data_IF_814091995975
#
_entry.id   IF_814091995975
#
_cell.length_a   1.000
_cell.length_b   1.000
_cell.length_c   1.000
_cell.angle_alpha   90.00
_cell.angle_beta   90.00
_cell.angle_gamma   90.00
#
_symmetry.space_group_name_H-M   'P 1'
#
loop_
_entity.id
_entity.type
_entity.pdbx_description
1 polymer ?
#
# COMPACT_ATOMS: atom_id res chain seq x y z
N UNK A 1 1.93 -37.19 -0.97
CA UNK A 1 2.23 -36.39 -1.66
C UNK A 1 2.39 -34.87 -1.31
N UNK A 2 2.33 -34.34 0.57
CA UNK A 2 2.77 -33.42 0.92
C UNK A 2 3.74 -33.59 1.58
N UNK A 3 4.52 -34.82 1.92
CA UNK A 3 5.92 -34.75 1.87
C UNK A 3 7.12 -34.80 1.38
N UNK A 4 6.76 -34.93 -0.07
CA UNK A 4 7.50 -34.82 -1.08
C UNK A 4 7.80 -33.17 -1.66
N UNK A 5 6.56 -32.70 -1.41
CA UNK A 5 6.04 -30.78 -1.78
C UNK A 5 7.37 -30.42 -0.49
N UNK A 6 6.93 -30.94 0.66
CA UNK A 6 7.50 -30.51 1.67
C UNK A 6 8.97 -30.44 1.70
N UNK A 7 9.48 -32.13 1.41
CA UNK A 7 11.30 -31.86 1.18
C UNK A 7 11.83 -30.89 0.14
N UNK A 8 11.01 -30.68 -0.85
CA UNK A 8 11.44 -29.46 -2.14
C UNK A 8 11.26 -28.31 -1.67
N UNK A 9 10.70 -27.83 -1.04
CA UNK A 9 10.00 -26.11 -0.68
C UNK A 9 10.86 -26.13 1.03
N UNK A 10 11.19 -26.65 1.46
CA UNK A 10 11.41 -26.42 2.98
C UNK A 10 12.34 -25.28 2.76
N UNK A 11 13.81 -25.48 2.01
CA UNK A 11 14.92 -24.26 2.15
C UNK A 11 13.94 -22.58 1.78
N UNK A 12 13.02 -23.31 0.93
CA UNK A 12 12.42 -21.76 0.46
C UNK A 12 11.24 -21.36 1.54
N UNK A 13 10.51 -22.27 1.98
CA UNK A 13 9.45 -22.14 3.25
C UNK A 13 10.27 -21.59 4.57
N UNK A 14 11.29 -22.04 4.70
CA UNK A 14 12.20 -21.47 5.83
C UNK A 14 12.88 -20.08 6.16
N UNK A 15 13.33 -20.17 4.34
CA UNK A 15 13.73 -18.54 4.30
C UNK A 15 12.63 -17.63 4.37
N UNK A 16 11.91 -17.53 3.82
CA UNK A 16 10.55 -16.86 3.80
C UNK A 16 9.84 -16.93 5.22
N UNK A 17 9.59 -17.84 6.67
CA UNK A 17 9.13 -17.84 7.39
C UNK A 17 10.61 -16.85 8.52
N UNK A 18 11.84 -17.15 8.12
CA UNK A 18 12.71 -16.36 9.10
C UNK A 18 12.59 -15.14 8.45
N UNK A 19 12.22 -14.55 7.08
CA UNK A 19 11.65 -13.17 6.94
C UNK A 19 10.48 -12.71 7.80
N UNK A 20 9.65 -13.56 7.25
CA UNK A 20 8.52 -12.75 9.09
C UNK A 20 8.71 -12.83 10.03
N UNK A 21 9.15 -13.98 10.71
CA UNK A 21 10.44 -13.28 11.67
C UNK A 21 10.90 -12.07 11.99
N UNK A 22 11.70 -11.59 11.02
CA UNK A 22 12.90 -10.66 11.10
C UNK A 22 11.60 -9.73 10.76
N UNK A 23 10.38 -9.25 10.06
CA UNK A 23 9.60 -8.53 10.42
C UNK A 23 9.36 -8.36 11.62
N UNK A 24 8.63 -9.28 12.08
CA UNK A 24 8.06 -9.54 13.54
C UNK A 24 8.36 -8.96 14.28
N UNK A 25 9.89 -9.13 14.22
CA UNK A 25 11.43 -8.67 15.32
C UNK A 25 11.50 -7.06 15.35
N UNK A 26 11.41 -7.05 13.62
CA UNK A 26 11.81 -5.22 13.87
C UNK A 26 10.56 -4.42 14.00
N UNK A 27 9.20 -4.49 13.76
CA UNK A 27 8.35 -4.31 14.01
C UNK A 27 8.01 -4.02 15.68
N UNK A 28 8.80 -4.52 16.60
CA UNK A 28 8.88 -5.43 18.16
C UNK A 28 9.85 -3.89 18.41
N UNK A 29 10.90 -3.61 17.72
CA UNK A 29 12.23 -2.95 18.21
C UNK A 29 11.53 -1.37 17.58
N UNK A 30 11.05 -1.50 16.70
CA UNK A 30 10.41 -0.12 16.30
C UNK A 30 9.70 0.59 17.39
N UNK A 31 8.63 -0.17 17.48
CA UNK A 31 7.30 0.15 18.64
C UNK A 31 8.47 0.72 19.79
N UNK A 32 9.59 0.33 20.37
CA UNK A 32 10.19 0.10 21.53
C UNK A 32 10.87 1.83 21.31
N UNK A 33 11.37 1.78 20.34
CA UNK A 33 12.56 3.03 19.88
C UNK A 33 11.44 4.03 19.91
N UNK A 34 9.90 4.05 19.48
CA UNK A 34 8.89 5.11 19.18
C UNK A 34 8.35 5.44 20.83
N UNK A 35 8.03 4.77 21.55
CA UNK A 35 7.61 4.50 23.05
C UNK A 35 9.07 5.49 23.53
N UNK A 36 9.83 5.08 23.58
CA UNK A 36 11.10 6.22 23.90
C UNK A 36 11.68 7.16 23.63
N UNK A 37 10.93 7.32 22.18
CA UNK A 37 11.34 7.98 21.59
C UNK A 37 10.19 9.67 22.15
N UNK A 38 8.89 9.13 22.34
CA UNK A 38 7.94 9.98 23.32
C UNK A 38 8.34 9.95 24.20
N UNK A 39 8.81 9.77 25.65
CA UNK A 39 9.15 9.89 26.75
C UNK A 39 10.03 10.94 26.61
N UNK A 40 11.60 10.97 25.60
CA UNK A 40 12.52 11.96 25.22
C UNK A 40 12.36 13.13 24.81
N UNK A 41 11.21 13.24 24.30
CA UNK A 41 10.13 14.14 23.22
C UNK A 41 9.10 15.01 24.40
N UNK A 42 8.53 13.98 25.23
CA UNK A 42 7.70 15.09 26.43
C UNK A 42 8.75 15.26 27.18
N UNK A 43 9.82 14.99 27.64
CA UNK A 43 10.90 15.63 29.05
C UNK A 43 11.31 16.96 28.09
N UNK A 44 11.39 16.50 26.63
CA UNK A 44 11.63 17.92 25.99
C UNK A 44 10.16 19.08 26.11
N UNK A 45 9.29 18.81 26.09
CA UNK A 45 8.47 19.67 25.91
C UNK A 45 7.71 19.58 24.38
N UNK A 46 7.98 19.18 23.94
CA UNK A 46 7.65 19.31 22.30
C UNK A 46 7.12 18.07 21.97
N UNK A 47 6.03 18.19 21.03
CA UNK A 47 5.29 17.54 20.76
C UNK A 47 6.07 16.43 19.82
N UNK A 48 5.75 15.11 19.63
CA UNK A 48 6.59 14.07 19.71
C UNK A 48 5.58 13.79 17.67
N UNK A 49 4.88 14.54 17.34
CA UNK A 49 4.49 15.13 16.02
C UNK A 49 5.20 16.18 15.13
N UNK A 50 5.65 16.63 15.83
CA UNK A 50 6.60 18.18 15.33
C UNK A 50 8.34 16.86 15.35
N UNK A 51 8.61 16.41 14.72
CA UNK A 51 10.02 15.57 14.54
C UNK A 51 10.92 16.05 14.15
N UNK A 52 10.76 17.30 13.93
CA UNK A 52 11.94 18.02 12.77
C UNK A 52 12.74 19.12 14.37
N UNK A 53 11.81 19.15 15.51
CA UNK A 53 12.30 19.42 16.68
C UNK A 53 13.14 18.28 17.86
N UNK A 54 12.46 17.10 17.41
CA UNK A 54 13.01 16.14 18.08
C UNK A 54 13.59 14.72 17.36
N UNK A 55 14.51 14.96 17.38
CA UNK A 55 15.72 13.82 16.52
C UNK A 55 15.13 12.37 17.06
N UNK A 56 15.06 12.33 18.10
CA UNK A 56 14.68 10.78 18.76
C UNK A 56 12.91 10.16 17.68
N UNK A 57 11.95 11.02 17.65
CA UNK A 57 10.96 11.12 16.65
C UNK A 57 11.16 10.90 15.38
N UNK A 58 12.61 11.50 14.99
CA UNK A 58 12.41 11.35 13.24
C UNK A 58 13.08 10.61 13.13
N UNK A 59 13.82 10.04 14.01
CA UNK A 59 14.75 8.89 13.79
C UNK A 59 13.85 7.46 13.82
N UNK A 60 12.97 7.89 14.79
CA UNK A 60 11.85 6.39 14.73
C UNK A 60 10.71 6.62 13.87
N UNK A 61 10.54 7.24 13.24
CA UNK A 61 9.53 7.54 11.96
C UNK A 61 10.64 7.13 11.08
N UNK A 62 11.53 7.19 10.79
CA UNK A 62 12.44 6.99 9.64
C UNK A 62 12.47 5.63 9.75
N UNK A 63 12.62 4.22 10.89
CA UNK A 63 12.62 3.41 11.12
C UNK A 63 11.12 2.67 10.64
N UNK A 64 10.21 3.31 10.99
CA UNK A 64 8.84 3.28 10.77
C UNK A 64 8.46 2.42 9.76
N UNK A 65 8.83 3.60 8.59
CA UNK A 65 8.49 3.52 7.33
C UNK A 65 9.62 2.78 6.18
N UNK A 66 10.59 2.19 7.03
CA UNK A 66 11.73 0.77 6.34
C UNK A 66 10.47 -0.61 6.78
N UNK A 67 10.08 -0.36 8.29
CA UNK A 67 8.91 -1.66 8.60
C UNK A 67 8.07 -1.66 7.25
N UNK A 68 7.70 -0.13 6.90
CA UNK A 68 6.28 -0.57 6.20
C UNK A 68 7.14 -0.63 4.97
N UNK A 69 8.11 -0.72 4.67
CA UNK A 69 8.14 -0.69 2.89
C UNK A 69 8.75 -2.53 3.10
N UNK A 70 9.17 -2.57 4.00
CA UNK A 70 9.38 -4.16 3.94
C UNK A 70 8.10 -5.23 4.24
N UNK A 71 7.58 -4.39 5.13
CA UNK A 71 6.08 -5.44 5.21
C UNK A 71 5.04 -5.73 3.44
N UNK A 72 5.32 -4.21 3.09
CA UNK A 72 4.61 -4.03 1.90
C UNK A 72 5.37 -4.80 0.53
N UNK A 73 6.89 -5.25 0.67
CA UNK A 73 7.32 -6.43 -0.49
C UNK A 73 7.26 -7.64 0.01
N UNK A 74 6.63 -8.27 1.25
CA UNK A 74 6.43 -9.60 1.41
C UNK A 74 5.53 -10.30 0.13
N UNK A 75 4.35 -9.72 -0.01
CA UNK A 75 3.33 -10.13 -1.15
C UNK A 75 4.45 -10.56 -2.31
N UNK A 76 5.51 -9.56 -2.84
CA UNK A 76 6.27 -9.36 -3.99
C UNK A 76 7.27 -11.01 -3.22
N UNK A 77 7.79 -11.27 -2.35
CA UNK A 77 8.94 -12.47 -1.69
C UNK A 77 8.03 -13.62 -1.92
N UNK A 78 6.56 -13.54 -1.68
CA UNK A 78 6.03 -14.76 -1.86
C UNK A 78 5.71 -15.17 -3.19
N UNK A 79 5.56 -14.36 -4.11
CA UNK A 79 5.32 -14.77 -5.70
C UNK A 79 6.70 -15.21 -6.27
N UNK A 80 7.89 -14.32 -5.59
CA UNK A 80 8.88 -14.68 -6.32
C UNK A 80 9.52 -15.95 -5.78
N UNK A 81 9.86 -16.20 -4.71
CA UNK A 81 10.25 -17.43 -4.26
C UNK A 81 9.29 -18.88 -4.42
N UNK A 82 8.08 -18.79 -4.23
CA UNK A 82 6.96 -19.85 -4.15
C UNK A 82 6.39 -19.39 -5.66
N UNK A 83 5.90 -19.15 -6.30
CA UNK A 83 5.05 -19.09 -7.05
C UNK A 83 6.00 -19.01 -8.64
N UNK A 84 6.89 -18.33 -9.08
CA UNK A 84 7.59 -18.73 -10.37
C UNK A 84 8.50 -20.07 -9.79
N UNK A 85 9.14 -20.79 -9.04
CA UNK A 85 9.50 -21.65 -9.19
C UNK A 85 8.65 -22.73 -9.13
N UNK A 86 7.61 -22.66 -8.90
CA UNK A 86 6.41 -23.97 -8.65
C UNK A 86 6.11 -24.65 -9.79
N UNK A 87 6.53 -24.03 -11.09
CA UNK A 87 6.27 -24.77 -12.32
C UNK A 87 7.41 -24.58 -13.20
N UNK A 88 8.00 -23.87 -13.51
CA UNK A 88 9.58 -23.96 -13.70
C UNK A 88 9.89 -25.12 -13.47
N UNK A 89 10.63 -24.86 -12.59
CA UNK A 89 11.66 -26.30 -11.60
C UNK A 89 11.26 -27.44 -12.23
N UNK A 90 9.80 -27.84 -12.57
CA UNK A 90 8.82 -29.24 -12.90
C UNK A 90 9.54 -29.62 -14.37
N UNK A 91 9.19 -28.06 -15.01
CA UNK A 91 9.48 -28.40 -16.61
C UNK A 91 10.80 -28.58 -17.21
N UNK A 92 11.74 -27.97 -16.05
CA UNK A 92 13.37 -28.11 -16.47
C UNK A 92 13.76 -29.25 -15.94
N UNK A 93 13.20 -29.87 -14.53
CA UNK A 93 13.70 -31.57 -14.23
C UNK A 93 12.84 -32.46 -15.37
N UNK A 94 12.11 -32.20 -15.91
CA UNK A 94 11.10 -32.94 -17.01
C UNK A 94 10.43 -34.12 -16.08
N UNK A 95 10.01 -34.11 -14.71
CA UNK A 95 9.28 -34.61 -13.50
C UNK A 95 7.94 -34.60 -13.55
N UNK A 96 7.59 -33.57 -15.07
CA UNK A 96 6.16 -33.43 -15.26
C UNK A 96 5.90 -34.73 -15.91
N UNK A 97 6.54 -35.34 -16.98
CA UNK A 97 6.24 -36.51 -17.82
C UNK A 97 5.37 -37.57 -16.52
N UNK A 98 6.84 -37.41 -15.72
CA UNK A 98 6.35 -39.28 -14.52
C UNK A 98 5.26 -39.06 -14.29
N UNK A 99 4.59 -37.59 -13.62
CA UNK A 99 3.12 -37.33 -13.50
C UNK A 99 1.95 -37.74 -14.44
N UNK A 100 2.05 -37.57 -15.47
CA UNK A 100 1.46 -37.42 -16.29
C UNK A 100 1.02 -38.92 -17.19
N UNK A 101 2.42 -39.62 -17.41
CA UNK A 101 2.02 -40.69 -17.39
C UNK A 101 1.64 -41.99 -15.91
N UNK A 102 0.82 -41.02 -14.86
CA UNK A 102 0.46 -42.22 -13.99
C UNK A 102 -1.23 -41.87 -13.96
N UNK A 103 -1.73 -41.26 -15.43
CA UNK A 103 -3.08 -41.16 -15.27
C UNK A 103 -3.75 -39.94 -14.37
N UNK A 104 -2.10 -38.70 -13.76
CA UNK A 104 -3.89 -37.76 -13.51
C UNK A 104 -3.35 -36.63 -14.41
N UNK A 105 -4.74 -36.04 -14.85
CA UNK A 105 -4.81 -34.85 -15.94
C UNK A 105 -4.05 -33.74 -15.47
N UNK A 106 -3.56 -33.00 -16.51
CA UNK A 106 -2.44 -31.84 -16.26
C UNK A 106 -3.29 -30.43 -15.90
N UNK A 107 -4.48 -30.76 -15.39
CA UNK A 107 -5.30 -29.67 -14.77
C UNK A 107 -5.50 -29.57 -13.34
N UNK A 108 -6.04 -31.38 -13.30
CA UNK A 108 -5.77 -31.26 -11.58
C UNK A 108 -4.29 -31.28 -10.77
N UNK A 109 -3.37 -31.74 -11.86
CA UNK A 109 -2.02 -31.71 -11.43
C UNK A 109 -1.76 -29.77 -11.08
N UNK A 110 -1.95 -29.44 -12.12
CA UNK A 110 -1.44 -27.90 -11.70
C UNK A 110 -2.42 -27.39 -10.33
N UNK A 111 -3.48 -27.31 -10.60
CA UNK A 111 -5.12 -26.87 -9.57
C UNK A 111 -4.44 -27.30 -8.04
N UNK A 112 -4.06 -28.75 -8.02
CA UNK A 112 -3.44 -29.23 -6.46
C UNK A 112 -2.35 -28.73 -5.99
N UNK A 113 -1.19 -28.56 -7.07
CA UNK A 113 0.01 -28.04 -7.26
C UNK A 113 -0.20 -26.65 -6.38
N UNK A 114 -1.19 -25.70 -7.02
CA UNK A 114 -1.11 -24.56 -6.86
C UNK A 114 -1.56 -24.37 -5.45
N UNK A 115 -3.44 -25.37 -5.24
CA UNK A 115 -3.41 -25.32 -3.56
C UNK A 115 -2.38 -24.97 -2.55
N UNK A 116 -1.28 -26.43 -2.68
CA UNK A 116 -0.74 -26.67 -2.09
C UNK A 116 0.24 -25.40 -1.59
N UNK A 117 0.19 -24.30 -2.18
CA UNK A 117 1.21 -22.95 -1.96
C UNK A 117 0.07 -22.25 -1.55
N UNK A 118 -1.05 -21.97 -2.10
CA UNK A 118 -2.22 -20.72 -2.25
C UNK A 118 -2.76 -21.22 -0.20
N UNK A 119 -3.39 -22.16 -0.07
CA UNK A 119 -3.84 -22.35 1.00
C UNK A 119 -2.68 -22.05 2.83
N UNK A 120 -1.56 -22.30 2.41
CA UNK A 120 -0.59 -21.88 3.76
C UNK A 120 -0.21 -20.40 3.67
N UNK A 121 -0.05 -19.77 1.89
CA UNK A 121 0.34 -18.57 1.65
C UNK A 121 -0.96 -17.42 2.54
N UNK A 122 -2.21 -18.18 2.15
CA UNK A 122 -3.62 -17.23 2.98
C UNK A 122 -3.30 -17.23 4.40
N UNK A 123 -2.95 -18.79 4.75
CA UNK A 123 -3.37 -18.48 6.40
C UNK A 123 -2.00 -18.15 7.01
N UNK A 124 -1.21 -17.94 6.40
CA UNK A 124 0.03 -17.21 6.67
C UNK A 124 0.17 -15.62 7.12
N UNK A 125 -0.47 -14.81 5.71
CA UNK A 125 -0.79 -13.65 5.29
C UNK A 125 -1.81 -13.25 6.18
N UNK A 126 -2.90 -13.98 6.52
CA UNK A 126 -3.75 -13.71 7.51
C UNK A 126 -3.72 -13.44 8.98
N UNK A 127 -2.76 -14.28 9.02
CA UNK A 127 -1.66 -14.21 10.66
C UNK A 127 -1.29 -12.97 10.67
N UNK A 128 -0.33 -12.81 9.72
CA UNK A 128 0.55 -11.85 9.86
C UNK A 128 0.01 -10.14 9.78
N UNK A 129 -1.43 -10.83 8.81
CA UNK A 129 -2.08 -9.15 8.69
C UNK A 129 -2.79 -8.75 10.10
N UNK A 130 -2.85 -9.77 10.95
CA UNK A 130 -3.50 -9.50 12.01
C UNK A 130 -2.56 -8.73 13.19
N UNK A 131 -1.18 -9.43 12.71
CA UNK A 131 -0.23 -8.48 13.75
C UNK A 131 0.08 -7.19 12.83
N UNK A 132 0.02 -7.07 11.84
CA UNK A 132 0.55 -5.95 10.81
C UNK A 132 -0.96 -4.40 11.61
N UNK A 133 -2.36 -5.15 11.61
CA UNK A 133 -3.27 -4.50 12.14
C UNK A 133 -2.80 -3.73 13.48
N UNK A 134 -2.62 -4.83 14.47
CA UNK A 134 -2.24 -4.27 15.51
C UNK A 134 -1.46 -3.65 16.12
N UNK A 135 0.14 -3.42 14.95
CA UNK A 135 1.17 -2.89 15.25
C UNK A 135 0.83 -1.14 14.48
N UNK A 136 -0.15 -1.45 13.63
CA UNK A 136 -0.89 0.32 12.91
C UNK A 136 -1.48 0.44 13.56
N UNK A 137 -2.11 0.25 14.70
CA UNK A 137 -3.27 0.55 15.62
C UNK A 137 -2.32 1.71 16.70
N UNK A 138 -1.11 1.30 16.66
CA UNK A 138 -0.58 1.67 17.92
C UNK A 138 0.12 2.42 17.57
N UNK A 139 0.90 2.10 16.23
CA UNK A 139 2.42 3.17 15.96
C UNK A 139 2.09 3.85 14.75
N UNK A 140 1.45 3.20 14.03
CA UNK A 140 1.79 4.24 12.53
C UNK A 140 0.54 5.24 12.19
N UNK A 141 -0.31 4.90 12.89
CA UNK A 141 -1.45 6.74 13.67
C UNK A 141 -0.74 7.63 14.28
N UNK A 142 0.39 7.27 14.62
CA UNK A 142 1.21 8.12 15.48
C UNK A 142 2.70 8.80 14.44
N UNK A 143 2.93 7.84 13.87
CA UNK A 143 3.89 8.74 12.84
C UNK A 143 3.63 9.20 11.58
N UNK A 144 2.76 8.18 11.10
CA UNK A 144 2.01 8.93 9.65
C UNK A 144 1.71 10.75 10.12
N UNK A 145 1.97 11.37 9.03
CA UNK A 145 1.70 12.83 9.25
C UNK A 145 0.37 13.26 8.72
N UNK A 146 -0.93 12.73 9.37
CA UNK A 146 -2.12 12.55 9.82
C UNK A 146 -3.03 11.78 8.62
N UNK A 147 -2.52 10.73 7.97
CA UNK A 147 -3.70 9.88 7.23
C UNK A 147 -4.34 8.98 7.68
N UNK A 148 -3.56 8.42 9.17
CA UNK A 148 -4.17 7.18 9.55
C UNK A 148 -4.10 6.09 8.63
N UNK A 149 -5.33 4.82 9.07
CA UNK A 149 -5.16 3.93 8.30
C UNK A 149 -5.67 3.34 6.52
N UNK A 150 -6.29 4.87 6.51
CA UNK A 150 -6.47 5.05 5.13
C UNK A 150 -5.48 5.66 4.32
N UNK A 151 -4.35 5.93 4.64
CA UNK A 151 -3.11 6.44 3.58
C UNK A 151 -2.95 5.34 3.14
N UNK A 152 -3.08 5.72 1.34
CA UNK A 152 -2.22 4.39 0.37
C UNK A 152 -1.21 3.86 1.18
N UNK A 153 0.11 4.33 1.84
CA UNK A 153 0.51 3.28 2.32
C UNK A 153 0.54 2.34 3.46
N UNK A 154 -0.30 2.67 4.08
CA UNK A 154 -0.87 2.26 5.09
C UNK A 154 -2.11 1.24 4.57
N UNK A 155 -2.87 1.31 3.51
CA UNK A 155 -3.48 0.40 3.09
C UNK A 155 -2.87 -0.92 2.66
N UNK A 156 -1.27 -0.41 1.81
CA UNK A 156 -0.90 -1.30 1.18
C UNK A 156 -0.14 -2.69 2.10
N UNK A 157 -0.54 -2.47 3.47
CA UNK A 157 0.29 -3.50 4.80
C UNK A 157 -1.05 -3.78 5.48
N UNK A 158 -1.87 -3.39 5.75
CA UNK A 158 -2.96 -3.70 6.37
C UNK A 158 -4.47 -4.40 5.88
N UNK A 159 -4.94 -4.82 6.32
CA UNK A 159 -6.65 -5.15 6.10
C UNK A 159 -6.37 -6.66 4.91
N UNK A 160 -7.16 -6.63 3.80
CA UNK A 160 -7.15 -8.16 3.14
C UNK A 160 -7.14 -7.94 1.89
N UNK A 161 -6.19 -6.83 1.53
CA UNK A 161 -6.04 -6.40 0.04
C UNK A 161 -4.57 -7.29 0.45
N UNK A 162 -3.95 -6.69 0.82
CA UNK A 162 -2.04 -7.70 0.57
C UNK A 162 -2.40 -9.26 0.94
N UNK A 163 -3.21 -9.89 1.09
CA UNK A 163 -3.68 -11.63 1.15
C UNK A 163 -3.90 -11.76 -0.24
N UNK A 164 -4.94 -11.11 -0.68
CA UNK A 164 -5.21 -11.29 -2.15
C UNK A 164 -4.57 -11.20 -3.16
N UNK A 165 -2.97 -9.95 -2.88
CA UNK A 165 -2.38 -9.43 -3.76
C UNK A 165 -1.31 -10.60 -3.77
N UNK A 166 -1.15 -11.28 -2.48
CA UNK A 166 0.04 -12.35 -2.60
C UNK A 166 -0.63 -13.50 -3.01
N UNK A 167 -1.61 -13.91 -3.38
CA UNK A 167 -2.61 -15.08 -3.80
C UNK A 167 -2.04 -14.50 -5.59
N UNK A 168 -2.39 -12.94 -5.93
CA UNK A 168 -2.53 -12.85 -7.36
C UNK A 168 -0.72 -13.25 -7.97
N UNK A 169 -0.10 -12.35 -7.20
CA UNK A 169 1.87 -12.54 -7.38
C UNK A 169 2.26 -13.92 -7.38
N UNK A 170 1.36 -14.69 -6.70
CA UNK A 170 1.67 -16.33 -6.65
C UNK A 170 1.33 -16.87 -7.79
N UNK A 171 0.35 -16.47 -8.22
CA UNK A 171 -0.64 -16.83 -9.60
C UNK A 171 0.50 -16.48 -10.88
N UNK A 172 0.63 -15.41 -10.44
CA UNK A 172 1.42 -14.53 -12.14
C UNK A 172 2.75 -15.40 -11.82
N UNK A 173 3.34 -15.68 -10.88
CA UNK A 173 4.49 -15.87 -11.19
C UNK A 173 4.77 -17.35 -11.72
N UNK A 174 3.83 -18.37 -11.15
CA UNK A 174 3.69 -19.49 -11.68
C UNK A 174 2.99 -19.36 -13.38
N UNK A 175 2.40 -18.52 -13.50
CA UNK A 175 1.99 -18.08 -15.17
C UNK A 175 3.34 -18.17 -15.74
N UNK A 176 4.11 -17.28 -15.04
CA UNK A 176 5.34 -16.73 -16.27
C UNK A 176 6.25 -17.84 -15.95
N UNK A 177 6.01 -18.27 -14.85
CA UNK A 177 6.98 -20.18 -15.09
C UNK A 177 6.42 -21.26 -16.04
N UNK A 178 5.39 -21.11 -16.52
CA UNK A 178 4.74 -21.80 -17.50
C UNK A 178 5.09 -21.51 -18.85
N UNK A 179 5.06 -20.45 -19.01
CA UNK A 179 5.70 -19.35 -20.52
C UNK A 179 6.86 -19.32 -20.48
N UNK A 180 7.99 -19.06 -19.78
CA UNK A 180 9.13 -18.87 -19.47
C UNK A 180 9.88 -20.02 -19.22
N UNK A 181 10.62 -20.84 -20.39
CA UNK A 181 10.78 -22.48 -19.27
C UNK A 181 12.41 -21.94 -19.76
N UNK A 182 13.39 -21.05 -19.58
CA UNK A 182 14.44 -21.03 -19.13
C UNK A 182 15.08 -20.63 -17.89
N UNK A 183 15.90 -21.08 -17.09
CA UNK A 183 16.13 -21.29 -15.59
C UNK A 183 16.14 -19.82 -14.84
N UNK A 184 17.20 -18.86 -15.69
CA UNK A 184 16.97 -17.34 -15.27
C UNK A 184 16.20 -16.09 -15.60
N UNK A 185 15.38 -16.45 -17.26
CA UNK A 185 14.74 -15.83 -17.61
C UNK A 185 13.26 -15.57 -16.59
N UNK A 186 12.88 -16.64 -15.75
CA UNK A 186 11.63 -16.32 -15.82
C UNK A 186 11.36 -15.16 -14.22
N UNK A 187 12.60 -15.83 -13.39
CA UNK A 187 12.88 -14.71 -12.54
C UNK A 187 13.27 -13.45 -12.18
N UNK A 188 13.69 -12.78 -13.63
CA UNK A 188 14.13 -11.28 -13.94
C UNK A 188 12.61 -11.02 -14.78
N UNK A 189 12.33 -12.02 -15.18
CA UNK A 189 10.59 -11.36 -16.25
C UNK A 189 9.59 -11.02 -15.10
N UNK A 190 9.51 -12.03 -14.02
CA UNK A 190 8.46 -11.84 -12.64
C UNK A 190 8.80 -10.21 -11.66
N UNK A 191 10.47 -10.48 -11.61
CA UNK A 191 10.31 -8.96 -11.31
C UNK A 191 9.64 -8.13 -11.67
N UNK A 192 10.14 -7.92 -13.12
CA UNK A 192 9.54 -7.03 -13.53
C UNK A 192 7.89 -6.58 -13.99
N UNK A 193 7.45 -7.84 -13.84
CA UNK A 193 5.42 -8.15 -14.09
C UNK A 193 5.36 -7.52 -12.10
N UNK A 194 5.82 -7.95 -10.86
CA UNK A 194 5.85 -7.58 -10.43
C UNK A 194 5.46 -6.82 -9.56
N UNK A 195 6.70 -5.62 -10.10
CA UNK A 195 6.70 -3.91 -10.00
C UNK A 195 5.98 -3.46 -10.72
N UNK A 196 5.26 -3.85 -11.76
CA UNK A 196 4.42 -3.14 -12.43
C UNK A 196 2.84 -3.41 -12.01
N UNK A 197 2.62 -4.55 -11.53
CA UNK A 197 1.48 -4.62 -10.92
C UNK A 197 1.33 -4.21 -9.69
N UNK A 198 2.29 -4.22 -8.70
CA UNK A 198 2.60 -3.48 -7.16
C UNK A 198 2.65 -1.61 -7.74
N UNK A 199 2.98 -1.22 -9.05
CA UNK A 199 3.48 0.29 -9.10
C UNK A 199 1.40 0.74 -10.01
N UNK A 200 0.91 -0.23 -10.56
CA UNK A 200 -0.22 0.27 -11.12
C UNK A 200 -1.58 0.17 -11.06
N UNK A 201 -1.49 -1.18 -10.18
CA UNK A 201 -3.16 -1.44 -9.93
C UNK A 201 -3.20 -0.72 -7.94
N UNK A 202 -2.40 -0.37 -7.34
CA UNK A 202 -3.14 0.72 -6.47
C UNK A 202 -3.60 1.77 -7.01
N UNK A 203 -2.78 2.72 -8.14
CA UNK A 203 -2.75 3.88 -8.59
C UNK A 203 -4.21 4.07 -9.33
N UNK A 204 -4.40 2.88 -10.22
CA UNK A 204 -6.13 2.84 -10.57
C UNK A 204 -7.13 2.28 -10.10
N UNK A 205 -6.73 1.98 -8.77
CA UNK A 205 -7.93 1.45 -7.59
C UNK A 205 -8.10 2.64 -6.78
N UNK A 206 -7.53 3.12 -6.63
CA UNK A 206 -7.23 4.48 -5.57
C UNK A 206 -7.49 5.70 -6.12
N UNK A 207 -7.39 5.85 -8.00
CA UNK A 207 -7.90 7.00 -8.52
C UNK A 207 -9.32 7.07 -8.90
N UNK A 208 -9.99 5.43 -9.33
CA UNK A 208 -10.68 5.28 -9.73
C UNK A 208 -12.34 5.17 -8.46
N UNK A 209 -11.83 5.48 -7.35
CA UNK A 209 -12.74 4.88 -6.21
C UNK A 209 -12.75 5.77 -5.20
N UNK A 210 -11.87 7.27 -5.31
CA UNK A 210 -12.09 7.90 -4.35
C UNK A 210 -13.57 8.97 -4.68
N UNK A 211 -13.78 8.48 -3.17
CA UNK A 211 -15.15 9.83 -3.23
C UNK A 211 -14.35 11.09 -2.93
N UNK A 212 -14.81 12.15 -3.90
CA UNK A 212 -14.05 13.26 -3.85
C UNK A 212 -15.20 14.06 -3.04
N UNK A 213 -14.66 14.29 -2.39
CA UNK A 213 -15.50 15.14 -0.59
C UNK A 213 -14.48 16.76 -0.85
N UNK A 214 -15.21 17.61 -1.54
CA UNK A 214 -14.47 18.93 -1.82
C UNK A 214 -15.29 19.90 -0.30
N UNK A 215 -14.46 19.91 0.95
CA UNK A 215 -14.46 20.56 1.93
C UNK A 215 -14.12 22.18 1.46
N UNK A 216 -14.95 22.86 1.52
CA UNK A 216 -14.42 24.67 1.91
C UNK A 216 -13.50 24.77 3.41
N UNK A 217 -12.29 24.89 3.28
CA UNK A 217 -11.70 24.91 4.45
C UNK A 217 -11.89 26.68 4.83
N UNK A 218 -11.99 27.16 5.84
CA UNK A 218 -12.21 28.37 6.31
C UNK A 218 -10.53 28.97 6.23
N UNK A 219 -10.25 30.22 5.94
CA UNK A 219 -9.13 30.88 5.88
C UNK A 219 -8.13 30.78 7.75
N UNK A 220 -9.51 31.60 8.88
CA UNK A 220 -9.26 31.21 10.24
C UNK A 220 -8.63 29.82 10.88
N UNK A 221 -8.65 28.72 10.23
CA UNK A 221 -7.83 27.46 10.37
C UNK A 221 -9.30 26.74 10.17
N UNK A 222 -9.32 25.47 10.24
CA UNK A 222 -10.28 24.72 10.58
C UNK A 222 -11.11 24.62 11.73
N UNK A 223 -11.99 25.73 11.71
CA UNK A 223 -12.26 26.11 13.17
C UNK A 223 -13.64 24.98 13.75
N UNK A 224 -14.59 24.01 12.70
CA UNK A 224 -15.29 23.00 12.81
C UNK A 224 -14.77 22.18 11.68
N UNK A 225 -14.00 21.12 12.01
CA UNK A 225 -13.80 20.26 11.44
C UNK A 225 -15.13 19.34 10.99
N UNK A 226 -15.42 19.10 10.18
CA UNK A 226 -17.05 18.32 10.38
C UNK A 226 -16.40 16.56 10.75
N UNK A 227 -17.10 16.14 11.47
CA UNK A 227 -17.13 15.06 12.18
C UNK A 227 -16.45 13.96 11.62
N UNK A 228 -16.73 13.93 10.33
CA UNK A 228 -15.80 13.15 9.15
C UNK A 228 -14.23 13.33 9.45
N UNK A 229 -13.65 14.67 9.53
CA UNK A 229 -12.22 15.05 9.02
C UNK A 229 -11.86 14.61 10.87
N UNK A 230 -12.30 14.36 12.02
CA UNK A 230 -11.57 14.36 13.20
C UNK A 230 -10.93 12.53 13.20
N UNK A 231 -11.88 11.77 12.40
CA UNK A 231 -11.65 10.58 12.46
C UNK A 231 -9.92 10.27 11.35
N UNK A 232 -8.89 11.71 11.10
CA UNK A 232 -7.72 11.36 10.49
C UNK A 232 -8.11 10.60 8.74
N UNK A 233 -8.55 11.74 7.72
CA UNK A 233 -9.26 11.44 6.51
C UNK A 233 -7.85 11.12 5.73
N UNK A 234 -7.59 10.67 4.96
CA UNK A 234 -6.67 11.23 3.78
C UNK A 234 -6.83 11.93 2.81
N UNK A 235 -6.32 13.05 2.56
CA UNK A 235 -6.03 13.93 1.72
C UNK A 235 -4.95 13.45 0.51
N UNK A 236 -6.30 13.79 -0.24
CA UNK A 236 -5.73 13.51 -1.84
C UNK A 236 -4.92 14.66 -2.73
N UNK A 237 -5.77 15.98 -2.24
CA UNK A 237 -5.29 16.80 -3.36
C UNK A 237 -5.89 18.01 -2.12
N UNK A 238 -4.89 19.25 -1.72
CA UNK A 238 -5.43 20.29 -2.12
C UNK A 238 -5.64 21.56 -3.24
N UNK A 239 -6.48 22.25 -3.26
CA UNK A 239 -6.77 23.43 -4.15
C UNK A 239 -7.14 24.63 -3.58
N UNK A 240 -7.03 25.39 -4.86
CA UNK A 240 -7.63 27.11 -5.14
C UNK A 240 -9.20 26.86 -5.86
N UNK A 241 -10.01 27.21 -4.88
CA UNK A 241 -11.28 28.09 -5.72
C UNK A 241 -11.74 29.23 -5.82
N UNK A 242 -12.31 29.45 -6.63
CA UNK A 242 -12.67 30.87 -6.32
C UNK A 242 -13.96 30.87 -5.80
N UNK A 243 -14.26 31.59 -4.65
CA UNK A 243 -15.85 31.81 -4.27
C UNK A 243 -16.82 32.10 -4.81
N UNK A 244 -17.76 31.78 -5.15
CA UNK A 244 -19.08 31.83 -6.23
C UNK A 244 -19.32 33.46 -5.26
N UNK A 245 -20.10 34.33 -6.54
CA UNK A 245 -20.77 35.28 -5.93
C UNK A 245 -18.99 36.59 -5.64
N UNK A 246 -18.31 36.16 -5.04
CA UNK A 246 -17.49 37.15 -4.48
C UNK A 246 -16.78 38.31 -5.90
N UNK A 247 -17.38 39.56 -5.74
CA UNK A 247 -17.03 40.35 -6.74
C UNK A 247 -15.39 40.78 -6.28
N UNK A 248 -14.20 40.65 -7.08
CA UNK A 248 -13.17 41.12 -7.23
C UNK A 248 -12.89 42.35 -7.95
N UNK A 249 -12.89 43.42 -7.32
CA UNK A 249 -12.62 44.84 -7.91
C UNK A 249 -11.90 44.70 -9.30
N UNK A 250 -11.73 45.63 -10.17
CA UNK A 250 -11.58 45.68 -11.55
C UNK A 250 -10.14 45.23 -12.21
N UNK A 251 -9.44 44.44 -11.59
CA UNK A 251 -8.20 43.46 -11.32
C UNK A 251 -8.66 42.15 -11.59
N UNK A 252 -9.57 41.16 -11.91
CA UNK A 252 -9.61 40.10 -11.65
C UNK A 252 -8.36 39.38 -11.90
N UNK A 253 -7.13 39.09 -11.19
CA UNK A 253 -6.20 38.18 -11.44
C UNK A 253 -6.40 36.81 -11.17
N UNK A 254 -5.75 35.85 -12.20
CA UNK A 254 -5.69 34.59 -12.63
C UNK A 254 -5.79 34.03 -10.90
N UNK A 255 -6.25 32.85 -10.45
CA UNK A 255 -6.03 31.75 -9.83
C UNK A 255 -4.19 32.08 -9.18
N UNK A 256 -3.46 31.41 -10.28
CA UNK A 256 -1.95 32.02 -10.10
C UNK A 256 -1.33 33.27 -9.74
N UNK A 257 -1.78 34.26 -10.11
CA UNK A 257 -1.32 35.54 -9.78
C UNK A 257 -2.07 35.81 -8.31
N UNK A 258 -2.64 35.36 -7.88
CA UNK A 258 -3.28 35.39 -6.63
C UNK A 258 -2.52 35.11 -5.46
N UNK A 259 -2.06 33.55 -6.17
CA UNK A 259 -1.21 32.82 -5.42
C UNK A 259 0.18 33.42 -4.92
N UNK A 260 0.67 33.76 -6.19
CA UNK A 260 2.06 34.35 -6.45
C UNK A 260 2.25 35.69 -5.66
N UNK A 261 0.83 36.39 -5.88
CA UNK A 261 0.98 37.68 -4.98
C UNK A 261 0.99 37.23 -3.22
N UNK A 262 0.31 36.07 -2.97
CA UNK A 262 0.06 35.76 -1.54
C UNK A 262 1.22 34.83 -1.00
N UNK A 263 2.28 34.21 -1.90
CA UNK A 263 3.18 33.96 -1.43
C UNK A 263 4.64 34.93 -0.86
N UNK A 264 4.15 36.23 -1.57
CA UNK A 264 5.67 37.00 -1.09
C UNK A 264 4.90 37.08 0.30
N UNK A 265 5.97 37.32 1.38
CA UNK A 265 6.39 37.59 2.72
C UNK A 265 5.81 38.78 2.86
N UNK A 266 5.95 39.69 2.05
CA UNK A 266 5.63 41.55 2.56
C UNK A 266 4.08 41.26 2.44
N UNK A 267 3.77 40.51 1.29
CA UNK A 267 1.90 40.79 0.97
C UNK A 267 0.90 40.43 2.10
N UNK A 268 1.41 38.72 2.55
CA UNK A 268 0.69 38.04 3.43
C UNK A 268 0.87 38.21 4.90
N UNK A 269 1.98 39.32 5.17
CA UNK A 269 2.35 39.62 6.54
C UNK A 269 1.25 40.94 7.01
N UNK A 270 0.37 41.99 5.86
CA UNK A 270 -0.23 42.66 5.74
C UNK A 270 -1.97 42.35 6.41
N UNK A 271 -2.08 41.17 6.26
CA UNK A 271 -2.96 40.58 6.54
C UNK A 271 -2.91 39.81 8.30
N UNK A 272 -1.92 39.58 8.83
CA UNK A 272 -1.35 38.77 10.24
C UNK A 272 -2.12 39.92 10.94
N UNK A 273 -2.57 40.42 10.83
CA UNK A 273 -3.66 41.29 12.45
C UNK A 273 -5.54 40.63 12.23
N UNK A 274 -5.41 40.09 10.93
CA UNK A 274 -7.15 39.62 10.66
C UNK A 274 -6.26 38.24 11.05
N UNK A 275 -5.81 37.39 11.44
CA UNK A 275 -5.44 36.04 11.81
C UNK A 275 -4.84 35.32 10.65
N UNK A 276 -3.64 34.68 10.82
CA UNK A 276 -3.01 33.79 10.19
C UNK A 276 -2.18 34.11 8.47
N UNK A 277 -2.17 35.10 8.36
CA UNK A 277 -1.15 35.23 7.27
C UNK A 277 -1.81 34.92 5.51
N UNK A 278 -0.73 34.06 5.70
CA UNK A 278 -1.32 33.27 3.88
C UNK A 278 -2.80 33.29 3.38
N UNK A 279 -3.13 32.77 4.60
CA UNK A 279 -4.76 32.03 4.52
C UNK A 279 -5.83 32.85 4.44
N UNK A 280 -5.42 34.35 5.08
CA UNK A 280 -6.14 35.41 5.08
C UNK A 280 -6.00 36.42 3.75
N UNK A 281 -4.87 36.33 3.27
CA UNK A 281 -4.49 36.66 2.07
C UNK A 281 -5.51 36.19 0.79
N UNK A 282 -5.05 34.97 0.79
CA UNK A 282 -5.99 34.38 -0.42
C UNK A 282 -7.40 34.27 -0.13
N UNK A 283 -7.91 34.50 1.22
CA UNK A 283 -9.54 34.89 1.15
C UNK A 283 -10.13 36.39 0.74
N UNK A 284 -9.05 37.30 1.49
CA UNK A 284 -9.35 38.17 1.34
C UNK A 284 -9.57 38.80 -0.62
N UNK A 285 -8.77 38.02 -1.21
CA UNK A 285 -8.62 38.13 -3.07
C UNK A 285 -9.64 37.01 -3.65
N UNK A 286 -10.53 36.35 -2.65
CA UNK A 286 -11.97 35.94 -3.05
C UNK A 286 -11.00 34.66 -3.29
N UNK A 287 -9.72 34.03 -3.25
CA UNK A 287 -10.10 32.45 -3.10
C UNK A 287 -10.36 31.45 -1.88
N UNK A 288 -10.77 30.34 -1.80
CA UNK A 288 -10.89 29.66 -0.78
C UNK A 288 -10.13 28.18 -1.34
N UNK A 289 -9.47 27.69 -0.16
CA UNK A 289 -9.11 26.12 -0.65
C UNK A 289 -10.04 25.22 -0.34
N UNK A 290 -10.13 24.27 -0.94
CA UNK A 290 -10.34 23.19 -0.89
C UNK A 290 -10.02 22.10 -1.11
N UNK A 291 -9.83 21.21 0.03
CA UNK A 291 -9.47 19.74 0.72
C UNK A 291 -10.39 18.57 -0.45
N UNK A 292 -9.94 17.85 -1.19
CA UNK A 292 -10.25 16.62 -1.32
C UNK A 292 -9.93 15.71 -0.62
N UNK A 293 -10.77 14.70 0.07
CA UNK A 293 -9.95 13.55 0.90
C UNK A 293 -10.97 12.52 0.81
N UNK A 294 -10.82 11.33 1.44
CA UNK A 294 -11.01 9.93 1.50
C UNK A 294 -11.56 9.84 3.08
N UNK A 295 -12.47 9.70 3.62
CA UNK A 295 -13.00 9.42 4.83
C UNK A 295 -12.60 8.18 5.45
N UNK A 296 -12.49 7.98 6.48
CA UNK A 296 -11.54 7.10 7.13
C UNK A 296 -12.40 5.35 7.10
N UNK A 297 -14.05 6.35 7.15
CA UNK A 297 -14.98 5.03 7.56
C UNK A 297 -15.12 4.20 5.70
N UNK A 298 -14.27 4.59 4.85
CA UNK A 298 -14.24 4.10 3.55
C UNK A 298 -12.87 2.91 3.45
N UNK A 299 -12.64 2.98 4.79
CA UNK A 299 -11.14 1.84 4.73
C UNK A 299 -11.98 0.51 4.11
N UNK A 300 -12.81 -0.19 4.63
CA UNK A 300 -13.11 -1.71 4.61
C UNK A 300 -13.53 -1.37 2.74
N UNK A 301 -14.48 -0.68 2.78
CA UNK A 301 -14.89 -0.66 1.65
C UNK A 301 -13.94 -0.85 -0.03
N UNK A 302 -12.68 0.35 0.04
CA UNK A 302 -11.53 0.15 -0.33
C UNK A 302 -10.82 -0.72 -0.38
N UNK A 303 -10.51 -1.68 0.98
CA UNK A 303 -9.84 -2.79 0.94
C UNK A 303 -10.68 -4.01 0.20
N UNK A 304 -11.98 -4.00 0.24
CA UNK A 304 -13.22 -5.31 -0.10
C UNK A 304 -12.73 -5.03 -1.84
N UNK A 305 -12.77 -3.84 -2.47
CA UNK A 305 -12.79 -3.53 -3.74
C UNK A 305 -11.17 -4.20 -4.15
N UNK A 306 -10.53 -3.77 -3.59
CA UNK A 306 -9.18 -4.22 -4.07
C UNK A 306 -8.70 -5.37 -3.80
N UNK A 307 -9.09 -6.06 -2.69
CA UNK A 307 -8.56 -7.58 -2.78
C UNK A 307 -9.87 -8.07 -4.04
N UNK A 308 -11.14 -7.98 -4.01
CA UNK A 308 -11.72 -8.22 -4.88
C UNK A 308 -11.23 -7.98 -6.37
N UNK A 309 -11.01 -7.18 -7.11
CA UNK A 309 -10.09 -7.34 -8.39
C UNK A 309 -8.42 -7.99 -8.33
N UNK A 310 -8.13 -7.99 -6.89
CA UNK A 310 -6.75 -8.95 -7.09
C UNK A 310 -7.41 -10.64 -7.25
N UNK A 311 -8.65 -10.74 -6.78
CA UNK A 311 -9.18 -12.28 -6.83
C UNK A 311 -9.34 -13.00 -8.16
N UNK A 312 -10.47 -11.64 -8.47
CA UNK A 312 -10.98 -11.76 -10.11
C UNK A 312 -9.36 -12.02 -10.82
N UNK A 313 -8.73 -11.14 -10.91
CA UNK A 313 -6.91 -11.28 -11.70
C UNK A 313 -6.84 -12.04 -11.47
N UNK A 314 -6.48 -13.08 -9.98
CA UNK A 314 -6.04 -14.30 -10.11
C UNK A 314 -6.39 -15.26 -10.59
N UNK A 315 -7.92 -15.16 -10.52
CA UNK A 315 -8.66 -16.06 -11.36
C UNK A 315 -8.34 -16.04 -13.15
N UNK A 316 -8.38 -15.03 -13.66
CA UNK A 316 -7.96 -14.61 -15.00
C UNK A 316 -6.35 -15.51 -15.22
N UNK A 317 -5.77 -15.12 -14.41
CA UNK A 317 -4.25 -15.67 -14.63
C UNK A 317 -4.04 -17.44 -13.97
N UNK A 318 -5.60 -17.87 -12.81
CA UNK A 318 -4.94 -19.34 -13.23
C UNK A 318 -5.68 -20.21 -14.31
N UNK A 319 -6.80 -19.18 -14.72
CA UNK A 319 -7.70 -19.83 -15.87
C UNK A 319 -6.36 -20.25 -16.93
N UNK A 320 -5.66 -18.51 -17.09
CA UNK A 320 -4.58 -18.79 -18.51
C UNK A 320 -3.72 -19.67 -18.49
N UNK A 321 -3.02 -20.06 -16.83
CA UNK A 321 -2.18 -21.21 -16.94
C UNK A 321 -2.76 -22.43 -17.13
N UNK A 322 -3.57 -22.65 -16.43
CA UNK A 322 -4.79 -23.89 -17.18
C UNK A 322 -4.98 -23.94 -18.69
N UNK A 323 -5.06 -23.39 -19.73
CA UNK A 323 -5.39 -23.06 -21.01
C UNK A 323 -3.73 -23.58 -21.97
N UNK A 324 -2.79 -22.74 -20.96
CA UNK A 324 -1.21 -22.47 -21.15
C UNK A 324 -1.05 -24.14 -21.62
N UNK A 325 -0.93 -24.63 -20.26
CA UNK A 325 -0.86 -26.31 -20.17
C UNK A 325 -1.13 -27.21 -21.11
N UNK A 326 -2.75 -27.01 -21.33
CA UNK A 326 -3.37 -27.70 -22.34
C UNK A 326 -3.02 -27.50 -23.79
N UNK A 327 -2.38 -25.92 -24.35
CA UNK A 327 -2.43 -25.74 -25.74
C UNK A 327 -0.64 -25.97 -25.49
N UNK A 328 0.19 -26.21 -24.96
CA UNK A 328 1.64 -26.48 -25.17
C UNK A 328 2.29 -27.75 -24.78
N UNK A 329 1.53 -28.65 -24.61
CA UNK A 329 1.89 -30.05 -23.84
C UNK A 329 1.47 -30.61 -25.18
N UNK A 330 1.12 -30.64 -25.93
CA UNK A 330 0.68 -31.32 -27.40
C UNK A 330 1.97 -30.80 -28.00
#
# INVERSE_FOLDING_TARGET
MTWITWRRYRVRIISLGLYVVALIVFMVLTQHAFQNAAVVCSRLHVDINQGDYCNAASLAKSHGSLVETAIALLPFFIGLVLGTPLVANEFERKTNRLAWSQGVTRTRWLVRTWLTLAIPTVVVMSLFALIVQWWATHIVTSISSGGGLIEPAQMRISGVAPIALALLLLTLGMLIGIIVRRFFSPYATSVVAFFVVMGVMPTLVLSSLAAKIVVPTSPYGITKLPNALRSRPWFISSGYRRIPGFHVGTHARSVSAVIQYCSNTANWMKYNNIGKGYPACMLAHGLQVISIYQPASHYWILQWREAGLYVAATGVLLSLSIWSIRRWSA
#
